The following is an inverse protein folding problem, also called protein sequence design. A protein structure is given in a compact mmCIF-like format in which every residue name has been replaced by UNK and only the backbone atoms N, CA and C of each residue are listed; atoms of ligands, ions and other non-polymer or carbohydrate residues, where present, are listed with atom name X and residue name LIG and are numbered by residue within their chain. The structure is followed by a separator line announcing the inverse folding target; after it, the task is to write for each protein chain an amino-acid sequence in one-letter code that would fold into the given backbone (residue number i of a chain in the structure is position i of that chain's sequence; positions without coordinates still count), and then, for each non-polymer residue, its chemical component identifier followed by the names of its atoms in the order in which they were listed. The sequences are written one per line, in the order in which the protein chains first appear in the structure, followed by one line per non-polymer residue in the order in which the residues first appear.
data_IF_844494090476
#
_entry.id   IF_844494090476
#
_cell.length_a   1.000
_cell.length_b   1.000
_cell.length_c   1.000
_cell.angle_alpha   90.00
_cell.angle_beta   90.00
_cell.angle_gamma   90.00
#
_symmetry.space_group_name_H-M   'P 1'
#
loop_
_entity.id
_entity.type
_entity.pdbx_description
1 polymer ?
#
# COMPACT_ATOMS: atom_id res chain seq x y z
N UNK A 1 25.90 -26.35 15.23
CA UNK A 1 24.59 -26.15 15.82
C UNK A 1 24.32 -25.12 16.87
N UNK A 2 23.20 -24.18 16.02
CA UNK A 2 22.69 -23.11 16.27
C UNK A 2 23.61 -21.70 16.66
N UNK A 3 23.10 -20.73 15.89
CA UNK A 3 23.12 -19.53 16.13
C UNK A 3 22.47 -18.93 14.73
N UNK A 4 21.26 -17.84 15.12
CA UNK A 4 20.28 -17.27 14.19
C UNK A 4 19.08 -17.23 15.25
N UNK A 5 19.31 -16.05 15.83
CA UNK A 5 18.45 -15.34 16.57
C UNK A 5 17.36 -15.15 16.00
N UNK A 6 15.89 -15.77 16.06
CA UNK A 6 14.49 -14.80 15.45
C UNK A 6 14.56 -13.84 15.39
N UNK A 7 14.81 -12.84 14.16
CA UNK A 7 14.84 -11.67 13.43
C UNK A 7 13.43 -12.17 12.83
N UNK A 8 12.56 -11.25 13.35
CA UNK A 8 11.42 -10.96 12.29
C UNK A 8 11.55 -10.25 10.85
N UNK A 9 11.54 -10.90 9.83
CA UNK A 9 11.51 -10.31 9.04
C UNK A 9 11.00 -8.54 8.92
N UNK A 10 11.50 -7.93 8.14
CA UNK A 10 10.84 -6.15 8.44
C UNK A 10 9.37 -6.41 7.76
N UNK A 11 8.37 -7.62 7.03
CA UNK A 11 7.42 -8.17 6.62
C UNK A 11 6.59 -8.17 8.03
N UNK A 12 6.92 -9.21 8.40
CA UNK A 12 6.47 -9.89 9.81
C UNK A 12 6.56 -8.68 10.89
N UNK A 13 7.12 -7.79 11.25
CA UNK A 13 7.28 -6.76 12.21
C UNK A 13 6.12 -6.03 11.92
N UNK A 14 6.25 -5.75 10.44
CA UNK A 14 5.16 -4.45 9.88
C UNK A 14 3.52 -5.18 10.44
N UNK A 15 3.71 -6.43 10.05
CA UNK A 15 2.18 -7.16 10.49
C UNK A 15 1.88 -7.15 11.39
N UNK A 16 2.80 -7.73 12.45
CA UNK A 16 2.33 -7.43 14.10
C UNK A 16 2.04 -5.76 14.45
N UNK A 17 2.32 -4.94 14.16
CA UNK A 17 2.55 -3.34 14.19
C UNK A 17 1.05 -3.17 14.09
N UNK A 18 0.20 -3.98 12.44
CA UNK A 18 -0.82 -3.52 12.00
C UNK A 18 -2.21 -4.44 12.83
N UNK A 19 -1.81 -5.46 12.84
CA UNK A 19 -2.72 -6.58 13.62
C UNK A 19 -2.85 -5.53 15.32
N UNK A 20 -1.85 -5.41 15.89
CA UNK A 20 -2.02 -4.37 17.36
C UNK A 20 -2.80 -3.11 17.38
N UNK A 21 -2.71 -2.60 16.04
CA UNK A 21 -3.14 -1.17 15.87
C UNK A 21 -4.60 -1.22 15.11
N UNK A 22 -5.39 -2.26 15.26
CA UNK A 22 -6.86 -3.16 14.69
C UNK A 22 -7.44 -2.62 15.70
N UNK A 23 -8.47 -1.82 15.51
CA UNK A 23 -9.45 -1.21 16.11
C UNK A 23 -10.80 -2.32 16.34
N UNK A 24 -11.08 -2.22 17.59
CA UNK A 24 -12.24 -3.31 18.54
C UNK A 24 -13.14 -3.51 17.42
N UNK A 25 -13.89 -2.31 16.83
CA UNK A 25 -15.12 -2.81 15.59
C UNK A 25 -14.64 -1.34 14.27
N UNK A 26 -14.91 -2.14 13.48
CA UNK A 26 -14.86 -1.81 12.39
C UNK A 26 -13.44 -2.11 11.11
N UNK A 27 -13.20 -1.35 10.14
CA UNK A 27 -12.27 -2.23 9.26
C UNK A 27 -10.98 -1.04 9.38
N UNK A 28 -9.85 -1.17 9.65
CA UNK A 28 -8.72 -0.33 9.40
C UNK A 28 -7.71 0.17 8.13
N UNK A 29 -7.84 1.53 8.16
CA UNK A 29 -6.99 1.70 6.62
C UNK A 29 -5.44 2.06 6.59
N UNK A 30 -4.84 1.37 5.66
CA UNK A 30 -3.38 1.81 5.92
C UNK A 30 -3.06 2.75 4.72
N UNK A 31 -2.21 3.51 5.25
CA UNK A 31 -1.59 4.42 4.06
C UNK A 31 -0.03 4.26 3.36
N UNK A 32 0.00 3.75 2.29
CA UNK A 32 1.41 3.13 1.77
C UNK A 32 2.25 4.20 0.60
N UNK A 33 2.71 5.09 1.28
CA UNK A 33 3.23 6.55 0.70
C UNK A 33 4.80 6.06 0.04
N UNK A 34 5.80 6.86 -0.96
CA UNK A 34 6.67 6.42 -1.10
C UNK A 34 7.24 7.18 -2.60
N UNK A 35 8.67 7.52 -3.08
CA UNK A 35 8.67 7.52 -4.52
C UNK A 35 8.12 6.29 -5.41
N UNK A 36 8.22 6.99 -6.65
CA UNK A 36 7.88 5.77 -8.02
C UNK A 36 9.47 4.28 -7.76
N UNK A 37 8.30 3.81 -8.23
CA UNK A 37 9.48 2.55 -8.23
C UNK A 37 9.95 1.70 -6.86
N UNK A 38 9.73 2.50 -5.83
CA UNK A 38 10.20 2.33 -4.95
C UNK A 38 10.18 0.60 -3.71
N UNK A 39 8.80 -0.03 -4.62
CA UNK A 39 8.57 -1.30 -4.20
C UNK A 39 7.14 -1.03 -3.43
N UNK A 40 6.51 -0.28 -3.21
CA UNK A 40 5.36 -0.18 -2.59
C UNK A 40 4.24 -1.09 -2.57
N UNK A 41 3.58 -1.34 -4.39
CA UNK A 41 3.26 -2.52 -4.58
C UNK A 41 3.15 -3.61 -4.14
N UNK A 42 5.03 -3.86 -4.18
CA UNK A 42 5.72 -5.59 -4.17
C UNK A 42 5.35 -5.47 -1.83
N UNK A 43 5.30 -4.63 -1.39
CA UNK A 43 5.04 -4.67 -0.09
C UNK A 43 3.67 -4.96 0.19
N UNK A 44 3.15 -4.32 -0.60
CA UNK A 44 1.49 -4.48 -0.32
C UNK A 44 0.75 -5.50 -0.12
N UNK A 45 1.66 -6.27 -1.12
CA UNK A 45 1.21 -7.53 -1.73
C UNK A 45 1.60 -8.72 -0.76
N UNK A 46 3.15 -8.39 0.05
CA UNK A 46 3.55 -9.12 0.69
C UNK A 46 2.63 -9.66 2.41
N UNK A 47 2.50 -8.06 2.33
CA UNK A 47 1.31 -8.02 3.79
C UNK A 47 0.02 -8.77 3.66
N UNK A 48 -0.61 -8.40 2.53
CA UNK A 48 -1.70 -8.58 2.14
C UNK A 48 -1.79 -10.51 1.88
N UNK A 49 -1.21 -11.13 1.28
CA UNK A 49 -0.67 -12.44 1.51
C UNK A 49 -0.66 -13.35 2.74
N UNK A 50 0.27 -12.26 3.69
CA UNK A 50 0.97 -12.75 4.98
C UNK A 50 -0.44 -12.46 6.18
N UNK A 51 -1.36 -11.37 5.84
CA UNK A 51 -2.48 -11.32 6.74
C UNK A 51 -3.83 -12.32 6.15
N UNK A 52 -3.94 -12.49 5.31
CA UNK A 52 -5.12 -12.82 4.08
C UNK A 52 -5.45 -14.25 5.25
N UNK A 53 -4.48 -15.07 5.35
CA UNK A 53 -5.35 -16.30 6.34
C UNK A 53 -6.06 -16.06 7.56
N UNK A 54 -5.69 -14.89 8.22
CA UNK A 54 -6.59 -14.25 9.58
C UNK A 54 -7.48 -13.22 9.72
N UNK A 55 -7.21 -12.73 8.09
CA UNK A 55 -8.39 -11.28 7.89
C UNK A 55 -8.50 -11.00 6.62
N UNK A 56 -9.69 -10.51 5.98
CA UNK A 56 -10.08 -10.16 5.07
C UNK A 56 -9.21 -8.70 4.99
N UNK A 57 -8.63 -8.98 3.97
CA UNK A 57 -7.48 -7.84 3.35
C UNK A 57 -7.18 -7.82 1.66
N UNK A 58 -7.57 -5.98 1.50
CA UNK A 58 -7.90 -5.60 0.61
C UNK A 58 -6.49 -4.30 -0.31
N UNK A 59 -6.13 -4.61 -1.40
CA UNK A 59 -5.15 -3.38 -2.01
C UNK A 59 -6.02 -2.76 -2.80
N UNK A 60 -5.88 -1.52 -2.54
CA UNK A 60 -6.33 0.05 -3.48
C UNK A 60 -5.08 0.81 -3.90
N UNK A 61 -5.19 0.68 -5.31
CA UNK A 61 -4.05 1.75 -5.48
C UNK A 61 -4.46 3.32 -5.65
N UNK A 62 -3.72 4.03 -5.81
CA UNK A 62 -4.55 5.54 -5.66
C UNK A 62 -4.48 5.87 -7.60
N UNK A 63 -3.57 4.85 -8.15
CA UNK A 63 -3.60 5.47 -9.81
C UNK A 63 -5.07 5.37 -10.52
N UNK A 64 -6.05 4.10 -9.86
CA UNK A 64 -7.61 3.79 -10.25
C UNK A 64 -8.32 5.05 -9.62
N UNK A 65 -8.02 5.98 -9.36
CA UNK A 65 -8.16 7.58 -8.98
C UNK A 65 -7.63 8.72 -10.03
N UNK A 66 -6.87 8.40 -10.98
CA UNK A 66 -6.35 9.36 -11.84
C UNK A 66 -7.74 9.58 -13.16
N UNK A 67 -7.37 11.34 -13.24
CA UNK A 67 -7.73 10.76 -14.62
C UNK A 67 -7.56 10.43 -15.65
N UNK A 68 -8.63 10.15 -16.78
CA UNK A 68 -7.95 9.06 -18.02
C UNK A 68 -7.35 10.65 -18.59
N UNK A 69 -6.33 9.16 -19.71
CA UNK A 69 -5.06 10.12 -19.96
C UNK A 69 -6.38 11.67 -21.30
N UNK A 70 -6.90 11.18 -21.64
CA UNK A 70 -7.73 12.22 -22.32
C UNK A 70 -8.43 13.64 -21.72
N UNK A 71 -8.72 13.27 -20.51
CA UNK A 71 -9.05 14.34 -19.53
C UNK A 71 -7.79 15.14 -19.40
N UNK A 72 -6.67 14.36 -18.85
CA UNK A 72 -5.48 15.16 -17.95
C UNK A 72 -4.82 16.09 -20.04
N UNK A 73 -4.59 15.48 -20.93
CA UNK A 73 -4.30 15.55 -21.59
C UNK A 73 -5.11 17.13 -22.34
N UNK A 74 -6.60 16.76 -22.22
CA UNK A 74 -7.52 18.34 -22.77
C UNK A 74 -6.88 19.15 -21.50
N UNK A 75 -6.67 19.02 -20.34
CA UNK A 75 -6.40 20.16 -19.34
C UNK A 75 -5.10 20.48 -19.59
N UNK A 76 -4.54 20.14 -20.06
CA UNK A 76 -2.63 20.50 -19.97
C UNK A 76 -2.32 19.51 -19.08
N UNK A 77 -2.36 18.65 -18.37
CA UNK A 77 -1.38 18.07 -17.20
C UNK A 77 -0.98 16.87 -17.34
N UNK A 78 -1.00 16.48 -18.67
CA UNK A 78 0.02 15.13 -19.27
C UNK A 78 1.37 14.56 -18.25
N UNK A 79 2.05 15.85 -18.15
CA UNK A 79 3.30 16.04 -17.83
C UNK A 79 3.33 16.30 -16.10
N UNK A 80 2.04 16.19 -15.38
CA UNK A 80 2.23 16.04 -14.09
C UNK A 80 0.98 15.37 -13.54
N UNK A 81 1.50 14.42 -14.30
CA UNK A 81 0.21 12.63 -13.93
C UNK A 81 1.37 12.18 -12.87
N UNK A 82 0.48 12.23 -11.70
CA UNK A 82 0.65 11.77 -10.70
C UNK A 82 0.71 12.42 -9.27
N UNK A 83 0.78 13.88 -10.39
CA UNK A 83 0.46 15.03 -9.05
C UNK A 83 -0.91 15.12 -8.58
N UNK A 84 -1.14 16.66 -7.16
CA UNK A 84 -2.41 16.01 -7.01
C UNK A 84 -3.71 16.49 -7.77
N UNK A 85 -3.71 17.67 -8.48
CA UNK A 85 -4.27 17.77 -9.21
C UNK A 85 -4.90 17.05 -10.69
N UNK A 86 -4.11 15.81 -10.73
CA UNK A 86 -4.63 15.13 -12.00
C UNK A 86 -5.38 14.04 -10.92
N UNK A 87 -5.40 13.88 -10.40
CA UNK A 87 -6.83 12.90 -9.22
C UNK A 87 -7.77 13.43 -8.95
N UNK A 88 -9.00 12.67 -9.67
CA UNK A 88 -10.22 13.37 -8.95
C UNK A 88 -11.09 12.89 -7.76
#
# INVERSE_FOLDING_TARGET
MGKGGDSLSGVEALCAILVEGQPDAGGQVVGMTGSVAVGKTTLAGQIAEHLAPKYTVETVSTDGFLFPNAVLTERGLMMRKGFPETYD
#
